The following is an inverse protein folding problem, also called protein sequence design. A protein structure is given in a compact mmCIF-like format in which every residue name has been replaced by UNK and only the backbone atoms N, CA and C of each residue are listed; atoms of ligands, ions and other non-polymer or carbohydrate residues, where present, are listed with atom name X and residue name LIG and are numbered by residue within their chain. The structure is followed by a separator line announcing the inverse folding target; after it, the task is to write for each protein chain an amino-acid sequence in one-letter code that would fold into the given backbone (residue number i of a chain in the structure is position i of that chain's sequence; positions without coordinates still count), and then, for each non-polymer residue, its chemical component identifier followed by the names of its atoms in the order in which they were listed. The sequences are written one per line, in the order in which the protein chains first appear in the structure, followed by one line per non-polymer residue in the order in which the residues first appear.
data_IF_795967970799
#
_entry.id   IF_795967970799
#
_cell.length_a   1.000
_cell.length_b   1.000
_cell.length_c   1.000
_cell.angle_alpha   90.00
_cell.angle_beta   90.00
_cell.angle_gamma   90.00
#
_symmetry.space_group_name_H-M   'P 1'
#
loop_
_entity.id
_entity.type
_entity.pdbx_description
1 polymer ?
#
# COMPACT_ATOMS: atom_id res chain seq x y z
N UNK A 1 8.64 9.18 -1.37
CA UNK A 1 9.89 8.26 -1.38
C UNK A 1 9.68 7.13 -2.34
N UNK A 2 8.64 6.26 -2.95
CA UNK A 2 9.02 5.22 -3.64
C UNK A 2 9.24 5.23 -5.45
N UNK A 3 9.22 6.39 -5.31
CA UNK A 3 9.70 7.31 -6.99
C UNK A 3 8.85 6.43 -7.92
N UNK A 4 7.30 6.25 -7.49
CA UNK A 4 6.27 6.04 -8.32
C UNK A 4 5.46 7.39 -9.28
N UNK A 5 5.82 7.57 -10.44
CA UNK A 5 5.20 8.66 -10.87
C UNK A 5 3.49 8.64 -9.86
N UNK A 6 3.04 10.04 -10.18
CA UNK A 6 1.87 10.82 -9.79
C UNK A 6 0.81 10.13 -10.61
N UNK A 7 0.87 9.87 -12.09
CA UNK A 7 -0.06 9.38 -13.02
C UNK A 7 -0.29 8.07 -12.65
N UNK A 8 0.84 7.07 -12.13
CA UNK A 8 0.46 5.90 -12.14
C UNK A 8 0.03 5.44 -10.52
N UNK A 9 -0.20 6.19 -9.55
CA UNK A 9 -1.04 6.55 -8.58
C UNK A 9 -1.87 6.49 -8.75
N UNK A 10 -2.56 7.35 -9.24
CA UNK A 10 -3.90 8.38 -10.14
C UNK A 10 -4.39 7.45 -10.76
N UNK A 11 -3.56 6.84 -11.82
CA UNK A 11 -4.31 5.49 -12.71
C UNK A 11 -4.45 4.29 -11.43
N UNK A 12 -4.12 3.59 -10.64
CA UNK A 12 -4.05 2.91 -9.75
C UNK A 12 -5.38 3.32 -9.11
N UNK A 13 -5.27 4.54 -8.38
CA UNK A 13 -6.54 4.77 -7.35
C UNK A 13 -7.80 5.25 -8.22
N UNK A 14 -7.73 5.48 -9.23
CA UNK A 14 -8.68 5.26 -10.78
C UNK A 14 -9.22 3.83 -10.68
N UNK A 15 -8.45 2.73 -10.74
CA UNK A 15 -8.80 1.82 -11.24
C UNK A 15 -9.43 0.82 -10.07
N UNK A 16 -8.85 1.29 -8.91
CA UNK A 16 -9.26 0.85 -7.52
C UNK A 16 -10.75 1.29 -7.13
N UNK A 17 -11.01 2.96 -7.63
CA UNK A 17 -12.49 2.76 -7.49
C UNK A 17 -13.46 2.67 -8.34
N UNK A 18 -12.75 1.96 -10.06
CA UNK A 18 -13.83 1.24 -10.45
C UNK A 18 -13.95 -0.33 -10.05
N UNK A 19 -13.12 -1.09 -9.06
CA UNK A 19 -13.23 -2.19 -8.80
C UNK A 19 -14.83 -2.49 -7.36
N UNK A 20 -14.06 -1.26 -6.88
CA UNK A 20 -15.07 -0.94 -5.77
C UNK A 20 -16.92 -0.44 -6.56
N UNK A 21 -16.91 -0.05 -6.88
CA UNK A 21 -17.70 0.20 -7.82
C UNK A 21 -18.86 -1.09 -8.48
N UNK A 22 -17.86 -1.98 -9.18
CA UNK A 22 -18.21 -2.88 -9.58
C UNK A 22 -18.46 -4.28 -8.36
N UNK A 23 -17.55 -3.84 -6.97
CA UNK A 23 -18.28 -5.06 -6.25
C UNK A 23 -19.14 -4.61 -5.28
N UNK A 24 -20.15 -3.29 -5.29
CA UNK A 24 -20.66 -2.63 -5.25
C UNK A 24 -22.77 -3.16 -5.17
N UNK A 25 -22.55 -3.78 -6.55
CA UNK A 25 -23.68 -4.64 -6.68
C UNK A 25 -23.34 -6.42 -5.72
N UNK A 26 -22.51 -6.71 -5.45
CA UNK A 26 -22.21 -7.71 -4.70
C UNK A 26 -22.30 -7.76 -3.14
N UNK A 27 -22.68 -6.67 -2.88
CA UNK A 27 -22.44 -6.03 -1.44
C UNK A 27 -24.02 -5.85 -1.07
N UNK A 28 -23.89 -6.51 0.80
CA UNK A 28 -25.31 -5.99 1.37
C UNK A 28 -25.60 -4.28 1.27
N UNK A 29 -26.26 -3.98 1.34
CA UNK A 29 -26.66 -2.56 1.02
C UNK A 29 -26.56 -1.21 1.91
N UNK A 30 -26.20 -2.35 3.63
CA UNK A 30 -25.62 -1.86 4.44
C UNK A 30 -24.29 -1.90 4.80
N UNK A 31 -23.42 -2.36 3.76
CA UNK A 31 -21.99 -1.99 3.84
C UNK A 31 -21.59 -1.22 2.35
N UNK A 32 -20.61 -0.48 2.72
CA UNK A 32 -19.88 0.39 2.04
C UNK A 32 -18.61 0.59 1.89
N UNK A 33 -17.80 0.30 1.20
CA UNK A 33 -16.37 0.55 1.12
C UNK A 33 -15.86 1.95 0.45
N UNK A 34 -14.74 2.43 0.40
CA UNK A 34 -14.17 3.97 0.62
C UNK A 34 -12.73 3.41 -0.09
N UNK A 35 -12.55 3.84 -0.51
CA UNK A 35 -11.04 4.94 -0.71
C UNK A 35 -10.98 6.20 0.00
N UNK A 36 -9.97 6.47 0.92
CA UNK A 36 -9.66 7.57 0.93
C UNK A 36 -8.19 7.61 1.46
N UNK A 37 -7.18 8.94 0.95
CA UNK A 37 -5.83 9.19 1.34
C UNK A 37 -5.58 9.81 2.22
N UNK A 38 -4.61 10.47 3.09
CA UNK A 38 -4.50 11.07 3.84
C UNK A 38 -4.63 12.72 3.41
N UNK A 39 -4.23 13.22 2.17
CA UNK A 39 -4.74 13.84 1.91
C UNK A 39 -5.21 14.50 1.28
N UNK A 40 -6.90 13.47 1.22
CA UNK A 40 -8.37 13.93 0.59
C UNK A 40 -8.90 14.14 1.98
N UNK A 41 -8.25 14.66 3.12
CA UNK A 41 -8.89 14.70 4.50
C UNK A 41 -8.26 16.64 4.52
N UNK A 42 -7.76 16.87 3.88
CA UNK A 42 -7.43 18.35 4.10
C UNK A 42 -8.44 19.10 3.01
N UNK A 43 -8.36 20.55 3.25
CA UNK A 43 -8.96 21.20 2.19
C UNK A 43 -8.39 21.09 0.98
N UNK A 44 -7.12 21.01 0.52
CA UNK A 44 -6.81 20.94 -1.03
C UNK A 44 -5.62 20.36 -0.58
N UNK A 45 -4.49 19.87 -1.76
CA UNK A 45 -3.79 18.87 -1.56
C UNK A 45 -2.75 19.98 -1.11
N UNK A 46 -2.54 20.88 -1.76
CA UNK A 46 -1.69 21.84 -1.46
C UNK A 46 -1.34 22.11 0.24
N UNK A 47 -2.30 22.28 0.82
CA UNK A 47 -2.49 22.50 2.31
C UNK A 47 -1.77 21.19 2.88
N UNK A 48 -2.34 19.96 2.64
CA UNK A 48 -1.43 18.80 3.00
C UNK A 48 -0.07 18.79 2.28
N UNK A 49 0.41 19.64 1.69
CA UNK A 49 1.92 19.60 1.18
C UNK A 49 2.48 20.58 1.86
N UNK A 50 1.76 21.53 2.51
CA UNK A 50 2.19 22.04 3.29
C UNK A 50 2.32 21.85 4.68
N UNK A 51 1.95 21.39 5.29
CA UNK A 51 1.85 20.44 6.40
C UNK A 51 2.64 19.69 7.03
N UNK A 52 2.97 18.59 5.54
CA UNK A 52 3.81 17.89 5.48
C UNK A 52 5.64 18.53 5.23
N UNK A 53 5.52 19.22 4.60
CA UNK A 53 6.70 19.74 4.86
C UNK A 53 7.08 20.74 5.62
N UNK A 54 6.05 21.61 6.62
CA UNK A 54 6.65 22.45 8.09
C UNK A 54 6.87 20.77 9.05
N UNK A 55 6.49 20.07 8.71
CA UNK A 55 6.23 18.67 9.75
C UNK A 55 8.22 17.78 9.60
N UNK A 56 8.70 17.91 8.06
CA UNK A 56 9.55 17.93 8.28
C UNK A 56 10.64 18.85 8.80
N UNK A 57 10.79 19.71 8.49
CA UNK A 57 11.55 20.74 8.97
C UNK A 57 11.35 20.88 10.51
N UNK A 58 10.45 20.90 10.84
CA UNK A 58 10.28 20.54 12.73
C UNK A 58 11.03 19.25 12.75
N UNK A 59 10.98 18.25 12.46
CA UNK A 59 11.21 16.95 12.98
C UNK A 59 13.09 17.01 13.10
N UNK A 60 13.54 17.32 11.60
CA UNK A 60 14.71 17.91 11.12
C UNK A 60 15.59 18.91 12.49
N UNK A 61 14.82 19.73 12.38
CA UNK A 61 15.40 20.59 13.78
C UNK A 61 15.24 19.72 15.45
N UNK A 62 14.13 19.17 15.43
CA UNK A 62 14.19 18.58 16.87
C UNK A 62 15.41 17.14 16.94
N UNK A 63 15.66 16.78 16.09
CA UNK A 63 16.68 15.83 15.65
C UNK A 63 18.00 16.32 15.23
N UNK A 64 18.40 18.28 15.85
CA UNK A 64 19.09 18.31 14.80
C UNK A 64 20.05 18.18 13.99
N UNK A 65 19.17 17.83 12.70
CA UNK A 65 19.69 17.33 11.17
C UNK A 65 19.15 16.25 10.95
N UNK A 66 20.05 15.17 10.26
CA UNK A 66 19.78 13.92 9.76
C UNK A 66 19.20 13.04 10.92
N UNK A 67 18.68 12.19 11.16
CA UNK A 67 18.38 10.76 11.79
C UNK A 67 19.05 10.15 11.94
N UNK A 68 20.20 9.58 12.53
CA UNK A 68 20.85 8.44 12.77
C UNK A 68 20.28 7.40 12.82
N UNK A 69 20.34 6.41 11.75
CA UNK A 69 19.16 5.22 11.83
C UNK A 69 20.03 4.18 12.10
N UNK A 70 19.14 3.20 13.14
CA UNK A 70 19.41 1.75 13.50
C UNK A 70 19.60 0.98 12.78
N UNK A 71 20.17 0.00 13.01
CA UNK A 71 20.05 -1.15 11.67
C UNK A 71 18.74 -2.00 11.19
N UNK A 72 17.64 -1.81 12.18
CA UNK A 72 16.32 -2.06 11.65
C UNK A 72 15.68 -0.93 10.88
N UNK A 73 15.85 -0.01 11.03
CA UNK A 73 15.73 1.46 10.48
C UNK A 73 15.92 1.55 8.91
N UNK A 74 17.25 1.55 8.81
CA UNK A 74 17.61 0.65 7.84
C UNK A 74 16.88 -0.02 6.57
N UNK A 75 16.79 -1.32 7.06
CA UNK A 75 16.35 -2.55 6.62
C UNK A 75 14.73 -2.03 6.28
N UNK A 76 14.12 -1.14 7.23
CA UNK A 76 13.04 -0.70 6.70
C UNK A 76 12.36 0.34 5.88
N UNK A 77 13.88 1.14 5.56
CA UNK A 77 13.64 1.95 4.56
C UNK A 77 14.05 1.24 2.93
N UNK A 78 14.98 0.52 3.30
CA UNK A 78 15.24 -0.52 2.31
C UNK A 78 14.34 -1.47 1.80
N UNK A 79 13.20 -1.91 2.41
CA UNK A 79 12.61 -2.47 2.14
C UNK A 79 11.05 -1.92 1.66
N UNK A 80 10.64 -0.83 1.62
CA UNK A 80 9.44 -0.02 1.42
C UNK A 80 9.64 1.13 0.26
N UNK A 81 11.51 1.56 0.03
CA UNK A 81 11.74 2.68 -0.96
C UNK A 81 12.03 1.63 -2.39
N UNK A 82 11.52 2.48 -3.52
CA UNK A 82 12.12 2.61 -5.07
C UNK A 82 12.80 3.79 -5.51
N UNK A 83 14.38 3.57 -5.40
CA UNK A 83 15.53 4.70 -5.45
C UNK A 83 15.07 5.07 -6.70
N UNK A 84 15.09 6.40 -7.46
CA UNK A 84 15.66 6.68 -8.81
C UNK A 84 16.83 6.31 -9.04
N UNK A 85 17.17 6.33 -10.96
CA UNK A 85 18.67 5.87 -11.11
C UNK A 85 19.42 6.96 -10.54
N UNK A 86 20.55 6.19 -9.81
CA UNK A 86 21.62 7.47 -9.46
C UNK A 86 21.59 8.07 -8.30
N UNK A 87 20.39 8.27 -7.15
CA UNK A 87 20.21 8.36 -6.09
C UNK A 87 20.74 7.50 -5.04
N UNK A 88 21.04 6.29 -5.32
CA UNK A 88 21.95 5.68 -4.48
C UNK A 88 23.21 5.98 -4.23
N UNK A 89 23.61 6.86 -4.59
CA UNK A 89 25.19 7.94 -5.05
C UNK A 89 24.90 8.65 -3.48
N UNK A 90 23.83 9.47 -3.18
CA UNK A 90 23.63 10.21 -1.91
C UNK A 90 23.63 9.04 -1.10
N UNK A 91 24.94 9.39 0.12
CA UNK A 91 25.35 8.43 1.27
C UNK A 91 24.05 8.35 2.18
N UNK A 92 23.62 9.54 2.36
CA UNK A 92 22.80 10.00 3.37
C UNK A 92 21.02 9.60 2.39
N UNK A 93 20.44 9.16 1.45
CA UNK A 93 19.61 9.13 1.10
C UNK A 93 18.64 8.31 2.18
N UNK A 94 18.89 7.45 2.73
CA UNK A 94 18.17 6.57 3.43
C UNK A 94 17.55 7.46 4.85
N UNK A 95 18.03 8.12 5.25
CA UNK A 95 18.10 9.32 6.57
C UNK A 95 17.17 10.14 6.01
N UNK A 96 17.61 10.77 4.63
CA UNK A 96 16.40 11.93 4.25
C UNK A 96 15.10 11.38 3.97
N UNK A 97 14.86 10.12 2.99
CA UNK A 97 13.87 9.42 3.41
C UNK A 97 13.04 8.90 4.58
N UNK A 98 13.82 8.51 5.35
CA UNK A 98 13.08 8.20 7.12
C UNK A 98 12.56 9.52 7.48
N UNK A 99 13.52 11.02 7.27
CA UNK A 99 12.74 12.07 7.96
C UNK A 99 11.74 12.61 6.92
N UNK A 100 11.55 12.18 5.83
CA UNK A 100 9.85 12.37 4.86
C UNK A 100 9.25 11.27 5.76
N UNK A 101 9.18 10.08 6.13
CA UNK A 101 8.34 9.25 6.64
C UNK A 101 7.80 10.00 8.34
N UNK A 102 8.76 10.47 8.60
CA UNK A 102 8.43 10.78 10.34
C UNK A 102 7.50 12.77 9.94
N UNK A 103 7.98 13.53 9.03
CA UNK A 103 7.54 14.18 9.20
C UNK A 103 5.59 13.99 8.62
N UNK A 104 5.89 12.78 7.36
CA UNK A 104 4.24 12.28 7.25
C UNK A 104 3.82 11.78 8.30
N UNK A 105 4.82 10.85 9.26
CA UNK A 105 3.91 10.37 10.46
C UNK A 105 3.25 11.33 11.84
N UNK A 106 3.60 12.40 11.47
CA UNK A 106 3.08 13.47 12.20
C UNK A 106 1.84 14.46 11.81
N UNK A 107 1.50 14.13 10.36
CA UNK A 107 0.95 15.36 9.94
C UNK A 107 -1.08 14.97 10.32
N UNK A 108 -1.66 15.79 10.68
CA UNK A 108 -2.54 15.78 11.65
C UNK A 108 -3.82 15.40 11.09
N UNK A 109 -3.93 15.45 10.47
CA UNK A 109 -5.43 14.85 9.53
C UNK A 109 -5.87 13.18 9.14
N UNK A 110 -4.14 12.48 9.88
CA UNK A 110 -3.93 10.96 9.24
C UNK A 110 -4.64 9.95 10.09
N UNK A 111 -4.32 10.55 11.69
CA UNK A 111 -5.01 9.44 12.61
C UNK A 111 -6.52 9.53 12.91
N UNK A 112 -6.53 11.18 13.21
CA UNK A 112 -8.25 11.22 13.38
C UNK A 112 -9.31 10.63 12.47
N UNK A 113 -8.79 10.61 11.45
CA UNK A 113 -9.95 10.04 10.63
C UNK A 113 -10.07 8.40 10.49
N UNK A 114 -9.07 7.59 10.83
CA UNK A 114 -8.56 6.11 11.00
C UNK A 114 -9.08 5.16 12.64
N UNK A 115 -8.53 6.51 13.43
CA UNK A 115 -8.85 5.68 14.64
C UNK A 115 -9.64 7.09 15.82
N UNK A 116 -11.04 6.41 15.31
CA UNK A 116 -12.45 7.30 15.87
C UNK A 116 -12.99 5.84 16.56
N UNK A 117 -13.48 6.02 17.72
CA UNK A 117 -14.71 5.31 18.57
C UNK A 117 -15.32 4.33 17.47
N UNK A 118 -15.75 4.30 16.51
CA UNK A 118 -16.91 3.87 15.50
C UNK A 118 -16.39 3.18 14.50
N UNK A 119 -15.20 3.18 14.64
CA UNK A 119 -14.48 3.03 13.74
C UNK A 119 -13.26 1.50 14.14
N UNK A 120 -13.82 0.34 13.51
CA UNK A 120 -12.67 -0.91 13.85
C UNK A 120 -11.52 -0.53 13.21
N UNK A 121 -9.98 -0.53 13.67
CA UNK A 121 -9.13 -0.56 13.13
C UNK A 121 -8.06 -1.81 12.77
N UNK A 122 -8.20 -1.93 11.19
CA UNK A 122 -7.85 -2.74 10.85
C UNK A 122 -6.72 -2.31 10.73
N UNK A 123 -5.30 -3.50 10.22
CA UNK A 123 -3.81 -3.66 9.97
C UNK A 123 -3.07 -4.84 10.02
N UNK A 124 -1.98 -4.74 9.25
CA UNK A 124 -1.61 -6.16 9.12
C UNK A 124 -0.10 -6.60 10.56
N UNK A 125 -0.54 -5.89 11.75
CA UNK A 125 0.78 -6.33 12.80
C UNK A 125 -0.69 -5.94 13.69
N UNK A 126 -0.37 -7.13 14.96
CA UNK A 126 -1.05 -6.98 16.00
C UNK A 126 -0.82 -5.78 16.95
N UNK A 127 -1.93 -4.97 16.77
CA UNK A 127 -1.47 -3.90 17.87
C UNK A 127 -2.91 -3.47 19.20
N UNK A 128 -2.83 -2.83 20.11
CA UNK A 128 -4.00 -2.73 20.63
C UNK A 128 -5.07 -2.18 20.04
N UNK A 129 -6.12 -2.33 20.53
CA UNK A 129 -7.81 -1.60 19.39
C UNK A 129 -7.86 -1.93 18.01
N UNK A 130 -7.03 -3.25 17.39
CA UNK A 130 -7.04 -3.45 16.20
C UNK A 130 -6.93 -4.70 15.93
N UNK A 131 -7.82 -5.00 14.65
CA UNK A 131 -7.67 -6.18 14.01
C UNK A 131 -6.55 -6.63 13.26
N UNK A 132 -6.05 -7.40 13.61
CA UNK A 132 -4.62 -8.05 12.39
C UNK A 132 -5.27 -8.93 11.76
N UNK A 133 -5.50 -8.05 10.53
CA UNK A 133 -5.59 -8.93 9.16
C UNK A 133 -4.33 -9.29 7.77
N UNK A 134 -3.78 -10.47 8.04
CA UNK A 134 -2.94 -10.95 7.05
C UNK A 134 -3.55 -10.75 5.73
N UNK A 135 -3.29 -11.88 4.95
CA UNK A 135 -3.25 -11.84 3.90
C UNK A 135 -4.52 -13.12 3.43
N UNK A 136 -3.92 -14.01 2.48
CA UNK A 136 -4.45 -15.53 2.75
C UNK A 136 -4.39 -16.40 3.81
N UNK A 137 -4.70 -17.38 4.33
CA UNK A 137 -4.57 -18.45 4.80
C UNK A 137 -3.12 -19.72 4.64
N UNK A 138 -2.87 -19.32 3.13
CA UNK A 138 -2.10 -19.82 2.43
C UNK A 138 -0.75 -19.04 2.59
N UNK A 139 -1.34 -17.12 2.39
CA UNK A 139 0.25 -16.35 2.22
C UNK A 139 0.41 -15.71 3.21
N UNK A 140 1.70 -14.89 3.06
CA UNK A 140 2.32 -14.24 4.00
C UNK A 140 2.49 -12.56 3.24
N UNK A 141 2.36 -12.85 1.65
CA UNK A 141 2.37 -11.36 1.10
C UNK A 141 1.24 -10.63 1.15
N UNK A 142 1.15 -9.38 1.54
CA UNK A 142 0.15 -8.53 1.62
C UNK A 142 -0.41 -8.50 0.54
N UNK A 143 -1.99 -8.56 0.90
CA UNK A 143 -2.64 -7.79 -0.64
C UNK A 143 -2.22 -6.36 -1.40
N UNK A 144 -1.40 -5.50 -1.12
CA UNK A 144 -1.63 -4.33 -1.59
C UNK A 144 0.08 -4.23 -2.36
N UNK A 145 0.99 -5.01 -2.14
CA UNK A 145 2.46 -5.57 -2.59
C UNK A 145 2.43 -6.93 -3.43
N UNK A 146 1.24 -7.83 -3.22
CA UNK A 146 1.67 -9.38 -3.85
C UNK A 146 0.63 -9.07 -4.83
N UNK A 147 0.26 -9.99 -5.94
CA UNK A 147 -0.46 -10.45 -7.02
C UNK A 147 -1.54 -11.48 -6.23
N UNK A 148 -2.74 -11.81 -7.01
CA UNK A 148 -3.67 -12.58 -6.55
C UNK A 148 -3.31 -14.07 -7.83
N UNK A 149 -2.77 -15.39 -7.35
CA UNK A 149 -2.55 -16.34 -7.86
C UNK A 149 -3.55 -17.66 -7.60
N UNK A 150 -3.99 -18.63 -8.41
CA UNK A 150 -4.71 -19.49 -7.98
C UNK A 150 -3.76 -20.77 -7.75
N UNK A 151 -3.81 -21.83 -6.69
CA UNK A 151 -3.02 -23.05 -6.68
C UNK A 151 -4.13 -23.62 -7.06
N UNK A 152 -3.86 -25.14 -8.12
CA UNK A 152 -4.84 -25.86 -7.94
C UNK A 152 -4.41 -27.05 -6.73
N UNK A 153 -5.46 -27.61 -6.16
CA UNK A 153 -5.74 -28.63 -5.22
C UNK A 153 -6.56 -29.74 -5.90
N UNK A 154 -6.25 -30.75 -6.58
CA UNK A 154 -7.67 -31.67 -7.35
C UNK A 154 -8.75 -30.28 -8.21
N UNK A 155 -10.05 -30.77 -7.51
CA UNK A 155 -11.05 -30.41 -8.37
C UNK A 155 -10.96 -28.76 -7.51
N UNK A 156 -10.08 -28.41 -6.96
CA UNK A 156 -10.15 -27.01 -6.38
C UNK A 156 -9.69 -26.15 -6.57
N UNK A 157 -9.45 -24.77 -5.94
CA UNK A 157 -8.90 -23.66 -5.96
C UNK A 157 -8.36 -22.95 -4.71
N UNK A 158 -7.11 -22.94 -4.29
CA UNK A 158 -7.06 -21.90 -3.37
C UNK A 158 -6.27 -20.89 -3.73
N UNK A 159 -6.81 -19.52 -3.05
CA UNK A 159 -6.55 -18.11 -3.14
C UNK A 159 -5.12 -18.12 -2.31
N UNK A 160 -4.10 -17.34 -3.41
CA UNK A 160 -2.77 -17.08 -2.91
C UNK A 160 -2.34 -15.24 -3.53
N UNK A 161 -1.82 -14.89 -2.59
CA UNK A 161 -1.16 -13.56 -2.41
C UNK A 161 0.49 -13.82 -2.31
N UNK A 162 1.19 -13.41 -3.69
CA UNK A 162 2.45 -13.82 -4.07
C UNK A 162 3.15 -12.75 -4.16
N UNK A 163 4.22 -12.47 -3.24
CA UNK A 163 5.07 -11.27 -3.17
C UNK A 163 6.11 -11.12 -5.03
N UNK A 164 6.83 -10.24 -5.21
CA UNK A 164 6.83 -10.14 -6.26
C UNK A 164 8.27 -11.78 -6.81
N UNK A 165 9.10 -11.36 -5.63
CA UNK A 165 9.76 -12.24 -5.31
C UNK A 165 9.54 -13.63 -5.42
N UNK A 166 8.10 -14.05 -5.11
CA UNK A 166 7.67 -14.91 -4.91
C UNK A 166 7.04 -15.60 -6.81
N UNK A 167 6.98 -14.41 -7.24
CA UNK A 167 6.02 -14.32 -8.74
C UNK A 167 7.54 -14.96 -9.54
N UNK A 168 8.41 -14.42 -9.25
CA UNK A 168 9.60 -14.48 -10.04
C UNK A 168 10.67 -15.97 -10.22
N UNK A 169 10.07 -16.65 -8.74
CA UNK A 169 10.56 -18.18 -8.16
C UNK A 169 9.55 -19.35 -8.91
N UNK A 170 8.57 -18.83 -9.16
CA UNK A 170 7.10 -19.72 -9.46
C UNK A 170 7.04 -19.75 -10.87
N UNK A 171 6.51 -20.79 -11.23
CA UNK A 171 5.76 -21.40 -12.56
C UNK A 171 4.00 -20.89 -12.75
N UNK A 172 4.08 -20.10 -13.79
CA UNK A 172 2.44 -20.29 -13.70
C UNK A 172 1.95 -20.68 -15.21
N UNK A 173 0.56 -21.33 -15.34
CA UNK A 173 -0.60 -21.28 -16.50
C UNK A 173 -0.69 -19.60 -16.48
N UNK A 174 -1.38 -18.79 -17.52
CA UNK A 174 -1.86 -17.97 -17.60
C UNK A 174 -3.11 -18.38 -18.55
N UNK A 175 -4.60 -18.31 -17.77
CA UNK A 175 -6.23 -18.08 -18.58
C UNK A 175 -6.63 -16.66 -18.74
N UNK A 176 -6.93 -16.94 -19.99
CA UNK A 176 -7.68 -15.73 -20.14
C UNK A 176 -8.89 -15.67 -19.31
N UNK A 177 -9.24 -14.92 -18.80
CA UNK A 177 -10.46 -14.75 -18.31
C UNK A 177 -11.95 -13.34 -18.76
N UNK A 178 -12.57 -13.44 -19.16
CA UNK A 178 -13.60 -12.09 -19.40
C UNK A 178 -14.78 -11.69 -18.29
N UNK A 179 -14.38 -10.75 -17.26
CA UNK A 179 -15.73 -10.98 -16.24
C UNK A 179 -16.03 -9.74 -16.77
N UNK A 180 -17.69 -9.67 -16.45
CA UNK A 180 -18.73 -8.97 -17.81
C UNK A 180 -18.42 -7.39 -16.09
N UNK A 181 -18.44 -6.61 -16.59
CA UNK A 181 -18.26 -5.23 -15.96
C UNK A 181 -16.55 -5.14 -15.15
N UNK A 182 -15.70 -5.58 -15.75
CA UNK A 182 -14.44 -5.48 -15.42
C UNK A 182 -13.76 -5.25 -16.47
N UNK A 183 -13.36 -4.27 -17.33
CA UNK A 183 -12.68 -3.65 -18.40
C UNK A 183 -11.00 -3.30 -18.15
N UNK A 184 -10.44 -3.47 -17.19
CA UNK A 184 -9.13 -3.08 -16.67
C UNK A 184 -8.36 -4.03 -17.11
N UNK A 185 -6.76 -3.99 -17.79
CA UNK A 185 -5.64 -4.53 -18.67
C UNK A 185 -5.47 -5.71 -17.05
N UNK A 186 -5.74 -5.44 -15.88
CA UNK A 186 -5.76 -6.72 -14.69
C UNK A 186 -6.26 -7.43 -14.79
N UNK A 187 -7.53 -7.42 -15.49
CA UNK A 187 -8.69 -8.47 -15.20
C UNK A 187 -9.40 -9.29 -16.26
N UNK A 188 -8.39 -9.43 -17.38
CA UNK A 188 -8.27 -10.28 -18.17
C UNK A 188 -7.54 -11.71 -18.36
N UNK A 189 -6.48 -11.75 -17.40
CA UNK A 189 -5.99 -12.72 -17.28
C UNK A 189 -5.52 -13.12 -15.61
N UNK A 190 -5.41 -14.95 -15.30
CA UNK A 190 -5.45 -15.63 -13.96
C UNK A 190 -4.05 -16.42 -13.87
N UNK A 191 -3.31 -16.27 -13.20
CA UNK A 191 -2.29 -17.28 -13.08
C UNK A 191 -2.91 -18.37 -12.17
N UNK A 192 -2.09 -19.17 -12.60
CA UNK A 192 -2.58 -20.43 -12.14
C UNK A 192 -1.11 -21.27 -11.46
N UNK A 193 -0.74 -21.32 -10.49
CA UNK A 193 0.53 -21.65 -10.30
C UNK A 193 0.83 -23.22 -10.68
N UNK A 194 1.21 -23.78 -11.07
CA UNK A 194 1.78 -24.94 -11.52
C UNK A 194 3.43 -25.45 -10.54
#
# INVERSE_FOLDING_TARGET
MDNVPKEDTERYIQSFRKLLDFIKSYIPENLKFTLNRVGDQYASYDAFKEELFGNIEKVKEELNGLPKLTPEQIRLVDLNVKLKPGYDNDSEWREKVFLVHEGYSIVSKRRPYYRTPDKIFIITKPLPNSVAVGTTKRSIAKFWVGAGVLEKDNENYHMLVLSPNQLDQNKFQKESVDIKGLNGKNFHLIKIKI
#
